data_IF_351715968144
#
_entry.id   IF_351715968144
#
_cell.length_a   1.000
_cell.length_b   1.000
_cell.length_c   1.000
_cell.angle_alpha   90.00
_cell.angle_beta   90.00
_cell.angle_gamma   90.00
#
_symmetry.space_group_name_H-M   'P 1'
#
loop_
_entity.id
_entity.type
_entity.pdbx_description
1 polymer ?
2 non-polymer ?
3 non-polymer ?
4 water ?
#
# COMPACT_ATOMS: atom_id res chain seq x y z
N UNK A 5 -10.27 -2.47 -16.50
CA UNK A 5 -10.99 -1.24 -16.81
C UNK A 5 -10.30 -0.05 -16.15
N UNK A 6 -10.35 0.03 -14.82
CA UNK A 6 -9.63 1.07 -14.11
C UNK A 6 -8.21 0.65 -13.75
N UNK A 7 -7.77 -0.51 -14.19
CA UNK A 7 -6.43 -1.02 -13.94
C UNK A 7 -5.63 -0.96 -15.24
N UNK A 8 -4.42 -0.42 -15.16
CA UNK A 8 -3.48 -0.40 -16.27
C UNK A 8 -2.27 -1.26 -15.91
N UNK A 9 -2.02 -2.30 -16.69
CA UNK A 9 -0.91 -3.20 -16.41
C UNK A 9 0.37 -2.73 -17.10
N UNK A 10 1.48 -2.79 -16.38
CA UNK A 10 2.78 -2.46 -16.93
C UNK A 10 3.78 -3.54 -16.51
N UNK A 11 4.76 -3.78 -17.37
CA UNK A 11 5.81 -4.75 -17.13
C UNK A 11 7.01 -4.07 -16.48
N UNK A 12 7.45 -4.59 -15.34
CA UNK A 12 8.71 -4.13 -14.77
C UNK A 12 8.73 -3.98 -13.26
N UNK A 13 9.84 -3.50 -12.74
CA UNK A 13 9.99 -3.30 -11.31
C UNK A 13 9.42 -1.95 -10.88
N UNK A 14 8.52 -1.96 -9.88
CA UNK A 14 7.85 -0.74 -9.46
C UNK A 14 8.82 0.26 -8.81
N UNK A 15 9.97 -0.20 -8.34
CA UNK A 15 10.89 0.68 -7.64
C UNK A 15 11.85 1.39 -8.57
N UNK A 16 11.85 1.07 -9.86
CA UNK A 16 12.62 1.84 -10.82
C UNK A 16 12.07 3.28 -10.82
N UNK A 17 12.93 4.30 -10.79
CA UNK A 17 12.42 5.66 -10.58
C UNK A 17 11.50 6.12 -11.71
N UNK A 18 10.51 6.93 -11.31
CA UNK A 18 9.51 7.51 -12.19
C UNK A 18 9.62 9.04 -12.09
N UNK A 19 9.47 9.74 -13.21
CA UNK A 19 9.60 11.19 -13.11
C UNK A 19 8.34 11.85 -12.54
N UNK A 20 7.22 11.15 -12.48
CA UNK A 20 5.97 11.71 -11.94
C UNK A 20 5.74 11.27 -10.49
N UNK A 21 4.94 12.07 -9.77
CA UNK A 21 4.63 11.78 -8.37
C UNK A 21 3.67 10.61 -8.24
N UNK A 22 3.94 9.73 -7.29
CA UNK A 22 3.10 8.55 -7.16
C UNK A 22 3.06 8.04 -5.73
N UNK A 23 2.03 7.26 -5.47
CA UNK A 23 1.80 6.56 -4.21
C UNK A 23 1.97 5.07 -4.48
N UNK A 24 2.95 4.47 -3.82
CA UNK A 24 3.22 3.03 -3.94
C UNK A 24 2.37 2.31 -2.91
N UNK A 25 1.41 1.51 -3.36
CA UNK A 25 0.49 0.81 -2.47
C UNK A 25 1.03 -0.59 -2.22
N UNK A 26 1.10 -0.97 -0.93
CA UNK A 26 1.66 -2.24 -0.49
C UNK A 26 0.78 -2.84 0.60
N UNK A 27 0.50 -4.13 0.50
CA UNK A 27 -0.32 -4.79 1.51
C UNK A 27 0.57 -5.20 2.67
N UNK A 28 0.17 -4.85 3.92
CA UNK A 28 1.05 -4.98 5.08
C UNK A 28 0.42 -5.76 6.21
N UNK A 29 1.27 -6.37 7.02
CA UNK A 29 0.82 -6.89 8.30
C UNK A 29 0.84 -5.78 9.34
N UNK A 30 0.15 -6.03 10.45
CA UNK A 30 0.03 -5.10 11.57
C UNK A 30 1.09 -5.31 12.64
N UNK A 31 2.07 -6.18 12.37
CA UNK A 31 3.03 -6.63 13.37
C UNK A 31 4.38 -5.91 13.26
N UNK A 32 4.43 -4.83 12.48
CA UNK A 32 5.63 -4.03 12.38
C UNK A 32 6.79 -4.72 11.68
N UNK A 33 6.50 -5.63 10.77
CA UNK A 33 7.56 -6.42 10.14
C UNK A 33 7.51 -6.26 8.63
N UNK A 34 8.33 -5.35 8.09
CA UNK A 34 8.59 -5.30 6.66
C UNK A 34 9.69 -6.31 6.35
N UNK A 35 9.36 -7.58 6.56
CA UNK A 35 10.36 -8.62 6.70
C UNK A 35 10.73 -9.31 5.41
N UNK A 36 9.80 -9.40 4.47
CA UNK A 36 10.05 -10.12 3.25
C UNK A 36 9.40 -9.45 2.05
N UNK A 37 9.61 -10.06 0.89
CA UNK A 37 8.96 -9.60 -0.33
C UNK A 37 9.22 -8.13 -0.64
N UNK A 38 8.18 -7.45 -1.14
CA UNK A 38 8.38 -6.06 -1.54
C UNK A 38 8.52 -5.16 -0.32
N UNK A 39 7.91 -5.53 0.81
CA UNK A 39 8.05 -4.70 2.01
C UNK A 39 9.50 -4.62 2.45
N UNK A 40 10.22 -5.73 2.37
CA UNK A 40 11.63 -5.74 2.70
C UNK A 40 12.42 -4.80 1.78
N UNK A 41 12.11 -4.84 0.48
CA UNK A 41 12.73 -3.88 -0.46
C UNK A 41 12.45 -2.44 -0.05
N UNK A 42 11.21 -2.15 0.37
CA UNK A 42 10.90 -0.79 0.84
C UNK A 42 11.70 -0.45 2.10
N UNK A 43 11.87 -1.42 2.99
CA UNK A 43 12.63 -1.19 4.23
C UNK A 43 14.09 -0.85 3.92
N UNK A 44 14.68 -1.50 2.92
CA UNK A 44 16.07 -1.20 2.56
C UNK A 44 16.20 0.17 1.91
N UNK A 45 15.28 0.50 1.01
CA UNK A 45 15.38 1.77 0.28
C UNK A 45 14.87 2.97 1.08
N UNK A 46 13.83 2.78 1.90
CA UNK A 46 13.17 3.89 2.60
C UNK A 46 13.09 3.57 4.09
N UNK A 47 14.24 3.55 4.78
CA UNK A 47 14.24 3.14 6.19
C UNK A 47 13.51 4.12 7.11
N UNK A 48 13.42 5.39 6.75
CA UNK A 48 12.64 6.30 7.59
C UNK A 48 11.15 6.04 7.45
N UNK A 49 10.70 5.62 6.26
CA UNK A 49 9.31 5.21 6.12
C UNK A 49 9.04 3.95 6.93
N UNK A 50 9.99 3.00 6.89
CA UNK A 50 9.83 1.82 7.73
C UNK A 50 9.68 2.17 9.20
N UNK A 51 10.45 3.15 9.68
CA UNK A 51 10.36 3.50 11.09
C UNK A 51 8.98 4.06 11.44
N UNK A 52 8.36 4.81 10.52
CA UNK A 52 7.00 5.28 10.74
C UNK A 52 6.03 4.10 10.78
N UNK A 53 6.15 3.19 9.83
CA UNK A 53 5.29 2.01 9.80
C UNK A 53 5.40 1.22 11.10
N UNK A 54 6.63 1.00 11.57
CA UNK A 54 6.80 0.26 12.82
C UNK A 54 6.14 0.99 13.98
N UNK A 55 6.32 2.31 14.03
CA UNK A 55 5.74 3.12 15.10
C UNK A 55 4.21 2.98 15.13
N UNK A 56 3.57 3.05 13.97
CA UNK A 56 2.11 2.90 13.94
C UNK A 56 1.71 1.49 14.35
N UNK A 57 2.44 0.48 13.88
CA UNK A 57 2.12 -0.89 14.28
C UNK A 57 2.29 -1.10 15.77
N UNK A 58 3.28 -0.45 16.36
CA UNK A 58 3.47 -0.61 17.79
C UNK A 58 2.38 0.12 18.58
N UNK A 59 1.90 1.25 18.07
CA UNK A 59 0.90 2.01 18.82
C UNK A 59 -0.49 1.37 18.70
N UNK A 60 -0.89 0.91 17.52
CA UNK A 60 -2.24 0.40 17.30
C UNK A 60 -2.31 -1.09 17.02
N UNK A 61 -1.24 -1.69 16.50
CA UNK A 61 -1.23 -3.12 16.27
C UNK A 61 -2.36 -3.59 15.37
N UNK A 62 -2.88 -4.78 15.66
CA UNK A 62 -3.93 -5.39 14.86
C UNK A 62 -5.21 -4.57 14.80
N UNK A 63 -5.35 -3.52 15.61
CA UNK A 63 -6.52 -2.66 15.43
C UNK A 63 -6.44 -1.83 14.16
N UNK A 64 -5.30 -1.85 13.45
CA UNK A 64 -5.16 -1.16 12.18
C UNK A 64 -5.88 -1.84 11.03
N UNK A 65 -6.33 -3.08 11.20
CA UNK A 65 -6.87 -3.86 10.08
C UNK A 65 -8.01 -3.11 9.40
N UNK A 66 -7.99 -3.09 8.07
CA UNK A 66 -8.94 -2.35 7.26
C UNK A 66 -8.64 -0.87 7.10
N UNK A 67 -7.54 -0.39 7.68
CA UNK A 67 -7.14 1.00 7.52
C UNK A 67 -5.89 1.08 6.65
N UNK A 68 -5.57 2.29 6.23
CA UNK A 68 -4.32 2.51 5.55
C UNK A 68 -3.65 3.74 6.15
N UNK A 69 -2.32 3.82 5.96
CA UNK A 69 -1.56 4.99 6.37
C UNK A 69 -0.65 5.38 5.21
N UNK A 70 -0.55 6.68 4.97
CA UNK A 70 0.27 7.22 3.91
C UNK A 70 1.57 7.72 4.51
N UNK A 71 2.69 7.33 3.92
CA UNK A 71 3.99 7.67 4.47
C UNK A 71 4.85 8.35 3.41
N UNK A 72 5.62 9.37 3.78
CA UNK A 72 6.69 9.83 2.89
C UNK A 72 7.67 8.70 2.67
N UNK A 73 8.22 8.62 1.45
CA UNK A 73 9.39 7.76 1.28
C UNK A 73 10.61 8.39 1.93
N UNK A 74 10.57 9.71 2.14
CA UNK A 74 11.63 10.56 2.65
C UNK A 74 12.76 10.71 1.63
N UNK A 75 13.16 9.62 0.98
CA UNK A 75 14.27 9.70 0.03
C UNK A 75 13.89 10.39 -1.28
N UNK A 76 12.61 10.37 -1.64
CA UNK A 76 12.18 10.93 -2.92
C UNK A 76 10.85 11.63 -2.70
N UNK A 77 10.84 12.97 -2.83
CA UNK A 77 9.60 13.70 -2.61
C UNK A 77 8.54 13.41 -3.68
N UNK A 78 8.87 12.70 -4.75
CA UNK A 78 7.90 12.26 -5.73
C UNK A 78 7.32 10.87 -5.40
N UNK A 79 7.61 10.32 -4.22
CA UNK A 79 7.20 8.96 -3.90
C UNK A 79 6.67 8.90 -2.48
N UNK A 80 5.42 8.49 -2.34
CA UNK A 80 4.82 8.16 -1.06
C UNK A 80 4.55 6.65 -1.02
N UNK A 81 4.35 6.14 0.19
CA UNK A 81 4.01 4.74 0.39
C UNK A 81 2.69 4.67 1.12
N UNK A 82 1.78 3.85 0.62
CA UNK A 82 0.49 3.63 1.27
C UNK A 82 0.47 2.20 1.78
N UNK A 83 0.48 2.05 3.11
CA UNK A 83 0.34 0.73 3.73
C UNK A 83 -1.14 0.39 3.85
N UNK A 84 -1.54 -0.72 3.25
CA UNK A 84 -2.86 -1.30 3.49
C UNK A 84 -2.71 -2.38 4.55
N UNK A 85 -3.34 -2.18 5.72
CA UNK A 85 -3.21 -3.12 6.83
C UNK A 85 -4.27 -4.19 6.65
N UNK A 86 -3.85 -5.37 6.17
CA UNK A 86 -4.75 -6.43 5.74
C UNK A 86 -4.55 -7.76 6.46
N UNK A 87 -3.57 -7.86 7.36
CA UNK A 87 -3.30 -9.11 8.05
C UNK A 87 -2.63 -8.81 9.38
N UNK A 88 -3.04 -9.54 10.43
CA UNK A 88 -2.42 -9.33 11.74
C UNK A 88 -0.93 -9.66 11.71
N UNK A 89 -0.55 -10.77 11.10
CA UNK A 89 0.83 -11.22 11.01
C UNK A 89 1.20 -11.42 9.55
N UNK A 90 2.50 -11.36 9.27
CA UNK A 90 3.04 -11.71 7.97
C UNK A 90 3.52 -13.14 7.93
N UNK A 91 4.18 -13.48 6.83
CA UNK A 91 4.73 -14.83 6.68
C UNK A 91 3.64 -15.90 6.69
N UNK A 92 4.00 -17.08 7.18
CA UNK A 92 3.07 -18.21 7.18
C UNK A 92 1.87 -17.99 8.08
N UNK A 93 1.97 -17.06 9.02
CA UNK A 93 0.89 -16.80 9.96
C UNK A 93 -0.12 -15.78 9.44
N UNK A 94 -0.05 -15.43 8.15
CA UNK A 94 -0.94 -14.42 7.62
C UNK A 94 -2.40 -14.88 7.67
N UNK A 95 -3.30 -13.91 7.50
CA UNK A 95 -4.72 -14.19 7.61
C UNK A 95 -5.27 -14.99 6.45
N UNK A 96 -6.54 -15.38 6.60
CA UNK A 96 -7.23 -16.13 5.57
C UNK A 96 -7.58 -15.21 4.40
N UNK A 97 -7.67 -15.83 3.21
CA UNK A 97 -7.83 -15.08 1.97
C UNK A 97 -8.99 -14.09 2.01
N UNK A 98 -10.16 -14.54 2.47
CA UNK A 98 -11.32 -13.65 2.47
C UNK A 98 -11.13 -12.50 3.44
N UNK A 99 -10.46 -12.74 4.57
CA UNK A 99 -10.15 -11.67 5.50
C UNK A 99 -9.25 -10.62 4.84
N UNK A 100 -8.20 -11.07 4.17
CA UNK A 100 -7.28 -10.15 3.49
C UNK A 100 -8.00 -9.36 2.41
N UNK A 101 -8.92 -10.02 1.70
CA UNK A 101 -9.63 -9.33 0.62
C UNK A 101 -10.59 -8.29 1.16
N UNK A 102 -11.27 -8.60 2.27
CA UNK A 102 -12.16 -7.64 2.90
C UNK A 102 -11.39 -6.44 3.44
N UNK A 103 -10.25 -6.69 4.10
CA UNK A 103 -9.44 -5.58 4.62
C UNK A 103 -8.85 -4.76 3.48
N UNK A 104 -8.47 -5.42 2.37
CA UNK A 104 -7.98 -4.69 1.22
C UNK A 104 -9.01 -3.69 0.72
N UNK A 105 -10.28 -4.10 0.67
CA UNK A 105 -11.33 -3.20 0.19
C UNK A 105 -11.54 -2.05 1.16
N UNK A 106 -11.67 -2.36 2.46
CA UNK A 106 -11.90 -1.32 3.45
C UNK A 106 -10.75 -0.32 3.49
N UNK A 107 -9.52 -0.80 3.36
CA UNK A 107 -8.36 0.10 3.38
C UNK A 107 -8.33 0.96 2.13
N UNK A 108 -8.60 0.36 0.97
CA UNK A 108 -8.69 1.17 -0.24
C UNK A 108 -9.80 2.21 -0.15
N UNK A 109 -10.82 1.95 0.67
CA UNK A 109 -11.91 2.91 0.79
C UNK A 109 -11.51 4.10 1.67
N UNK A 110 -10.64 3.88 2.67
CA UNK A 110 -10.08 5.00 3.41
C UNK A 110 -9.20 5.85 2.52
N UNK A 111 -8.41 5.23 1.64
CA UNK A 111 -7.59 5.99 0.70
C UNK A 111 -8.45 6.86 -0.22
N UNK A 112 -9.50 6.27 -0.79
CA UNK A 112 -10.36 7.05 -1.69
C UNK A 112 -10.99 8.22 -0.95
N UNK A 113 -11.46 7.99 0.27
CA UNK A 113 -12.03 9.06 1.08
C UNK A 113 -11.02 10.18 1.27
N UNK A 114 -9.79 9.82 1.62
CA UNK A 114 -8.76 10.81 1.92
C UNK A 114 -8.40 11.62 0.70
N UNK A 115 -8.38 10.99 -0.47
CA UNK A 115 -8.07 11.71 -1.70
C UNK A 115 -9.20 12.66 -2.08
N UNK A 116 -10.46 12.26 -1.83
CA UNK A 116 -11.60 13.13 -2.16
C UNK A 116 -11.67 14.35 -1.23
N UNK A 117 -11.27 14.20 0.03
CA UNK A 117 -11.35 15.29 0.99
C UNK A 117 -10.39 16.42 0.64
N UNK A 128 -4.87 8.84 8.84
CA UNK A 128 -4.37 8.25 7.60
C UNK A 128 -3.22 9.11 7.03
N UNK A 129 -3.24 10.42 7.31
CA UNK A 129 -2.23 11.32 6.78
C UNK A 129 -1.36 12.05 7.79
N UNK A 130 -1.25 11.52 9.02
CA UNK A 130 -0.50 12.19 10.08
C UNK A 130 0.97 12.39 9.72
N UNK A 131 1.59 11.40 9.07
CA UNK A 131 3.01 11.48 8.76
C UNK A 131 3.32 12.31 7.52
N UNK A 132 2.31 12.74 6.75
CA UNK A 132 2.60 13.54 5.57
C UNK A 132 2.81 15.02 5.90
N UNK A 133 2.53 15.43 7.13
CA UNK A 133 2.68 16.82 7.53
C UNK A 133 4.10 17.32 7.28
N UNK A 134 4.21 18.36 6.45
CA UNK A 134 5.49 18.93 6.10
C UNK A 134 6.26 18.21 5.03
N UNK A 135 5.79 17.05 4.58
CA UNK A 135 6.50 16.28 3.57
C UNK A 135 5.73 16.13 2.27
N UNK A 136 4.44 16.42 2.27
CA UNK A 136 3.66 16.27 1.05
C UNK A 136 3.97 17.43 0.12
N UNK A 137 4.45 17.11 -1.07
CA UNK A 137 4.90 18.16 -2.00
C UNK A 137 3.74 18.71 -2.82
N UNK A 138 2.82 17.85 -3.23
CA UNK A 138 1.70 18.22 -4.09
C UNK A 138 0.39 17.87 -3.39
N UNK A 139 -0.73 18.38 -3.88
CA UNK A 139 -2.03 17.89 -3.40
C UNK A 139 -2.14 16.38 -3.53
N UNK A 140 -2.70 15.74 -2.50
CA UNK A 140 -2.69 14.29 -2.40
C UNK A 140 -3.38 13.63 -3.59
N UNK A 141 -4.28 14.34 -4.27
CA UNK A 141 -4.90 13.79 -5.47
C UNK A 141 -4.01 13.79 -6.69
N UNK A 142 -2.92 14.57 -6.69
CA UNK A 142 -2.02 14.63 -7.84
C UNK A 142 -1.09 13.43 -7.94
N UNK A 143 -1.10 12.51 -6.97
CA UNK A 143 -0.22 11.34 -7.00
C UNK A 143 -0.91 10.17 -7.70
N UNK A 144 -0.23 9.56 -8.66
CA UNK A 144 -0.75 8.37 -9.31
C UNK A 144 -0.67 7.18 -8.35
N UNK A 145 -1.70 6.33 -8.39
CA UNK A 145 -1.76 5.15 -7.53
C UNK A 145 -1.14 3.96 -8.25
N UNK A 146 -0.05 3.42 -7.71
CA UNK A 146 0.63 2.29 -8.32
C UNK A 146 0.87 1.19 -7.30
N UNK A 147 0.96 -0.05 -7.78
CA UNK A 147 1.13 -1.15 -6.85
C UNK A 147 1.74 -2.33 -7.59
N UNK A 148 2.45 -3.22 -6.88
CA UNK A 148 2.71 -4.57 -7.41
C UNK A 148 1.44 -5.40 -7.36
N UNK A 149 1.53 -6.69 -7.65
CA UNK A 149 0.39 -7.57 -7.54
C UNK A 149 0.20 -7.94 -6.07
N UNK A 150 -0.39 -6.99 -5.32
CA UNK A 150 -0.49 -7.13 -3.87
C UNK A 150 -1.35 -8.34 -3.50
N UNK A 151 -1.04 -8.92 -2.34
CA UNK A 151 -1.70 -10.09 -1.77
C UNK A 151 -1.34 -11.42 -2.45
N UNK A 152 -0.66 -11.41 -3.60
CA UNK A 152 -0.45 -12.62 -4.39
C UNK A 152 0.88 -13.30 -4.14
N UNK A 153 1.74 -12.73 -3.32
CA UNK A 153 3.00 -13.37 -3.00
C UNK A 153 2.93 -14.02 -1.64
N UNK A 154 3.53 -13.37 -0.65
CA UNK A 154 3.57 -13.95 0.69
C UNK A 154 2.16 -14.17 1.25
N UNK A 155 1.19 -13.33 0.88
CA UNK A 155 -0.16 -13.49 1.40
C UNK A 155 -0.99 -14.54 0.65
N UNK A 156 -0.52 -15.04 -0.50
CA UNK A 156 -1.06 -16.24 -1.12
C UNK A 156 -2.43 -16.12 -1.77
N UNK A 157 -2.87 -14.91 -2.09
CA UNK A 157 -4.20 -14.67 -2.64
C UNK A 157 -4.09 -14.61 -4.16
N UNK A 158 -4.81 -15.45 -4.91
CA UNK A 158 -4.78 -15.35 -6.37
C UNK A 158 -5.08 -13.93 -6.85
N UNK A 159 -4.27 -13.46 -7.79
CA UNK A 159 -4.38 -12.06 -8.19
C UNK A 159 -5.77 -11.72 -8.70
N UNK A 160 -6.43 -12.66 -9.41
CA UNK A 160 -7.76 -12.40 -9.96
C UNK A 160 -8.73 -11.94 -8.88
N UNK A 161 -8.56 -12.43 -7.65
CA UNK A 161 -9.48 -12.07 -6.59
C UNK A 161 -9.20 -10.68 -6.04
N UNK A 162 -7.93 -10.25 -6.03
CA UNK A 162 -7.62 -8.87 -5.69
C UNK A 162 -8.02 -7.92 -6.81
N UNK A 163 -7.82 -8.34 -8.06
CA UNK A 163 -8.14 -7.49 -9.21
C UNK A 163 -9.61 -7.10 -9.21
N UNK A 164 -10.49 -8.04 -8.84
CA UNK A 164 -11.92 -7.72 -8.71
C UNK A 164 -12.15 -6.65 -7.65
N UNK A 165 -11.47 -6.77 -6.51
CA UNK A 165 -11.58 -5.76 -5.46
C UNK A 165 -11.18 -4.39 -6.01
N UNK A 166 -10.07 -4.34 -6.75
CA UNK A 166 -9.64 -3.09 -7.37
C UNK A 166 -10.70 -2.56 -8.32
N UNK A 167 -11.28 -3.45 -9.13
CA UNK A 167 -12.21 -3.00 -10.17
C UNK A 167 -13.52 -2.50 -9.59
N UNK A 168 -13.83 -2.81 -8.34
CA UNK A 168 -15.00 -2.24 -7.69
C UNK A 168 -14.89 -0.73 -7.53
N UNK A 169 -13.68 -0.18 -7.49
CA UNK A 169 -13.47 1.25 -7.39
C UNK A 169 -13.46 1.94 -8.75
N UNK A 170 -13.95 1.27 -9.79
CA UNK A 170 -14.05 1.89 -11.11
C UNK A 170 -14.78 3.22 -11.03
N UNK A 171 -14.23 4.22 -11.71
CA UNK A 171 -14.77 5.57 -11.68
C UNK A 171 -14.32 6.40 -10.51
N UNK A 172 -13.91 5.79 -9.40
CA UNK A 172 -13.42 6.52 -8.23
C UNK A 172 -11.90 6.51 -8.10
N UNK A 173 -11.25 5.47 -8.58
CA UNK A 173 -9.81 5.33 -8.45
C UNK A 173 -9.29 4.52 -9.63
N UNK A 174 -8.11 4.91 -10.13
CA UNK A 174 -7.40 4.19 -11.18
C UNK A 174 -6.05 3.73 -10.63
N UNK A 175 -5.64 2.53 -11.02
CA UNK A 175 -4.41 1.92 -10.52
C UNK A 175 -3.53 1.53 -11.69
N UNK A 176 -2.22 1.68 -11.51
CA UNK A 176 -1.24 1.07 -12.41
C UNK A 176 -0.61 -0.09 -11.64
N UNK A 177 -0.74 -1.29 -12.18
CA UNK A 177 -0.27 -2.50 -11.51
C UNK A 177 0.92 -3.03 -12.26
N UNK A 178 2.03 -3.17 -11.56
CA UNK A 178 3.28 -3.63 -12.15
C UNK A 178 3.33 -5.16 -12.09
N UNK A 179 3.72 -5.77 -13.19
CA UNK A 179 3.90 -7.21 -13.28
C UNK A 179 5.35 -7.48 -13.66
N UNK A 180 6.01 -8.34 -12.91
CA UNK A 180 7.40 -8.65 -13.25
C UNK A 180 7.36 -9.53 -14.49
X LIG B 1 8.26 -4.66 -8.29
X LIG B 1 7.11 -5.11 -8.87
X LIG B 1 6.52 -6.25 -8.38
X LIG B 1 7.09 -6.88 -7.33
X LIG B 1 8.21 -6.42 -6.77
X LIG B 1 8.80 -5.29 -7.26
X LIG B 1 9.88 -4.33 -7.18
X LIG B 1 8.57 -7.20 -5.73
X LIG B 1 7.67 -8.19 -5.65
X LIG B 1 6.78 -7.96 -6.62
X LIG B 1 5.61 -8.78 -6.87
X LIG B 1 5.96 -10.32 -6.55
X LIG B 1 5.60 -11.07 -7.76
X LIG B 1 5.25 -10.63 -5.50
X LIG B 1 4.71 -12.02 -5.67
X LIG B 1 4.67 -8.37 -6.06
X LIG B 1 4.07 -9.65 -5.44
X LIG B 1 3.64 -9.40 -4.11
X LIG B 1 4.77 -9.10 -3.27
X LIG B 1 4.78 -9.63 -1.69
X LIG B 1 4.93 -11.13 -1.60
X LIG B 1 5.90 -8.93 -0.94
X LIG B 1 3.39 -9.00 -1.09
X LIG B 1 1.99 -9.66 -0.56
X LIG B 1 0.99 -8.53 -0.69
X LIG B 1 1.61 -10.90 -1.33
X LIG B 1 2.26 -10.04 1.01
X LIG B 1 2.52 -8.96 1.88
X LIG B 1 4.66 -9.66 2.54
X LIG B 1 5.47 -7.67 1.60
X LIG B 1 5.39 -8.32 2.74
X LIG B 1 5.36 -7.30 5.02
X LIG B 1 4.52 -7.59 3.83
X LIG B 1 3.75 -9.16 5.40
X LIG B 1 3.52 -8.39 4.17
X LIG B 1 3.43 -9.48 2.97
X LIG C 1 6.84 -10.62 5.97
X LIG C 1 7.66 -11.58 5.16
X LIG C 1 5.45 -11.14 5.76
X LIG C 1 7.04 -9.21 5.49
X LIG C 1 7.33 -10.67 7.73
X LIG C 1 7.16 -12.05 8.34
X LIG C 1 8.17 -12.24 9.49
X LIG C 1 7.92 -11.30 10.58
X LIG C 1 8.61 -11.82 11.76
X LIG C 1 8.27 -10.96 12.98
X LIG C 1 9.10 -11.34 14.21
X LIG C 1 10.60 -11.37 13.91
X LIG C 1 10.93 -12.26 12.71
X LIG C 1 10.11 -11.86 11.48
#
# INVERSE_FOLDING_TARGET
>A
GSHMSNITYVKGNILKPKSYARILIASCNCNGSWGGGIAYQLALRYPKAEKDYVEVCEKYGSNLLGKCILLPSYENSDLLICCLFTSSFGGSSHGEKQSILNYTKLALDKLKTFREAKDKTRTSEDSIGDYLNGHIKYPIGEYKLEMPQINSGIFGVPWKETERVLEEFSGDMSFTVYQL
>B hetero
1 APR N1 C2 N3 C4 C5 C6 N6 N7 C8 N9 C1' C2' O2' C3' O3' O4' C4' C5' O5' PA O1A O2A O3A PB O1B O2B O5D C5D O4D O1D C1D O2D C2D O3D C3D C4D
>C hetero
1 CXS S O1 O2 O3 C1 C2 C3 N C4 C5 C6 C7 C8 C9
#
